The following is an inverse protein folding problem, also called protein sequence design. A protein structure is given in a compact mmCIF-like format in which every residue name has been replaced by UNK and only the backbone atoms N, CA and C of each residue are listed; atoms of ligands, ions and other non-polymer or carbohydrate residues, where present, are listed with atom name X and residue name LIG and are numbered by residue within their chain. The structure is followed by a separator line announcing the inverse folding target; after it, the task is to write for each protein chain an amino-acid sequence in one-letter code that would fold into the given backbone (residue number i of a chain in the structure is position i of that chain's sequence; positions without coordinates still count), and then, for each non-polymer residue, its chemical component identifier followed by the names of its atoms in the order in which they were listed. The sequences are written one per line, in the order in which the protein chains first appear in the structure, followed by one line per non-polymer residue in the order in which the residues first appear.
data_IF_203351057563
#
_entry.id   IF_203351057563
#
_cell.length_a   1.000
_cell.length_b   1.000
_cell.length_c   1.000
_cell.angle_alpha   90.00
_cell.angle_beta   90.00
_cell.angle_gamma   90.00
#
_symmetry.space_group_name_H-M   'P 1'
#
loop_
_entity.id
_entity.type
_entity.pdbx_description
1 polymer ?
#
# COMPACT_ATOMS: atom_id res chain seq x y z
N UNK A 1 -7.33 -47.57 -34.97
CA UNK A 1 -6.93 -46.30 -34.83
C UNK A 1 -5.51 -47.14 -33.66
N UNK A 2 -4.44 -47.07 -33.75
CA UNK A 2 -2.94 -47.45 -32.87
C UNK A 2 -3.44 -46.55 -31.65
N UNK A 3 -3.03 -47.25 -30.43
CA UNK A 3 -3.26 -46.62 -28.88
C UNK A 3 -2.15 -45.71 -29.03
N UNK A 4 -0.94 -45.98 -29.80
CA UNK A 4 -0.04 -44.93 -29.63
C UNK A 4 -0.71 -43.20 -30.02
N UNK A 5 -1.34 -43.43 -31.05
CA UNK A 5 -1.99 -42.30 -31.75
C UNK A 5 -2.82 -41.37 -30.97
N UNK A 6 -3.41 -42.27 -30.47
CA UNK A 6 -4.72 -41.44 -29.07
C UNK A 6 -3.54 -41.36 -27.83
N UNK A 7 -2.74 -41.99 -27.45
CA UNK A 7 -1.86 -41.08 -26.28
C UNK A 7 -0.82 -40.17 -26.71
N UNK A 8 -0.81 -40.03 -28.06
CA UNK A 8 0.30 -38.74 -28.45
C UNK A 8 -0.75 -37.87 -28.69
N UNK A 9 -2.05 -37.53 -28.82
CA UNK A 9 -2.74 -36.87 -29.09
C UNK A 9 -3.56 -36.19 -27.56
N UNK A 10 -3.63 -37.38 -26.69
CA UNK A 10 -4.27 -36.89 -25.20
C UNK A 10 -2.71 -36.05 -24.81
N UNK A 11 -1.84 -36.26 -24.79
CA UNK A 11 -0.58 -35.47 -23.90
C UNK A 11 -0.58 -34.29 -24.83
N UNK A 12 -1.11 -34.15 -25.84
CA UNK A 12 -0.62 -32.59 -26.53
C UNK A 12 -2.36 -31.72 -26.47
N UNK A 13 -3.24 -32.79 -25.61
CA UNK A 13 -3.82 -31.70 -24.99
C UNK A 13 -3.90 -31.47 -23.62
N UNK A 14 -3.54 -32.74 -22.66
CA UNK A 14 -3.47 -32.20 -21.31
C UNK A 14 -2.18 -31.09 -21.11
N UNK A 15 -1.18 -31.08 -21.81
CA UNK A 15 0.42 -30.22 -21.29
C UNK A 15 -0.43 -28.46 -21.34
N UNK A 16 -1.14 -28.61 -22.38
CA UNK A 16 -1.83 -27.07 -23.02
C UNK A 16 -2.61 -26.49 -22.29
N UNK A 17 -3.99 -27.47 -21.71
CA UNK A 17 -4.73 -27.45 -20.71
C UNK A 17 -4.19 -27.13 -19.17
N UNK A 18 -3.40 -28.07 -18.88
CA UNK A 18 -2.31 -27.64 -17.43
C UNK A 18 -2.10 -26.50 -17.28
N UNK A 19 -1.23 -25.58 -18.49
CA UNK A 19 -0.51 -24.62 -18.78
C UNK A 19 -1.30 -23.35 -18.76
N UNK A 20 -2.46 -23.75 -19.57
CA UNK A 20 -4.19 -22.93 -19.59
C UNK A 20 -4.64 -22.82 -18.19
N UNK A 21 -4.80 -23.57 -17.22
CA UNK A 21 -5.26 -23.56 -16.19
C UNK A 21 -4.30 -22.76 -15.04
N UNK A 22 -2.73 -23.25 -15.10
CA UNK A 22 -2.18 -22.56 -14.32
C UNK A 22 -2.15 -21.12 -14.52
N UNK A 23 -2.26 -20.86 -16.18
CA UNK A 23 -1.59 -19.58 -16.11
C UNK A 23 -3.31 -18.68 -16.01
N UNK A 24 -5.04 -19.40 -15.74
CA UNK A 24 -5.74 -18.74 -15.75
C UNK A 24 -6.05 -18.53 -14.58
N UNK A 25 -5.51 -19.52 -13.19
CA UNK A 25 -5.06 -18.84 -11.93
C UNK A 25 -4.07 -18.05 -11.18
N UNK A 26 -3.10 -18.30 -12.26
CA UNK A 26 -1.89 -17.08 -12.14
C UNK A 26 -2.37 -15.54 -12.46
N UNK A 27 -3.34 -15.52 -13.36
CA UNK A 27 -3.44 -14.21 -13.80
C UNK A 27 -4.52 -13.29 -12.90
N UNK A 28 -5.53 -14.28 -11.99
CA UNK A 28 -6.20 -13.13 -11.70
C UNK A 28 -5.36 -13.26 -10.39
N UNK A 29 -4.49 -13.61 -9.66
CA UNK A 29 -3.33 -13.17 -8.88
C UNK A 29 -2.79 -11.89 -9.12
N UNK A 30 -2.37 -12.00 -10.70
CA UNK A 30 -1.29 -11.10 -11.00
C UNK A 30 -2.69 -9.55 -11.20
N UNK A 31 -3.66 -10.16 -11.86
CA UNK A 31 -4.61 -8.94 -11.72
C UNK A 31 -5.28 -8.38 -10.50
N UNK A 32 -5.07 -8.93 -9.65
CA UNK A 32 -5.61 -8.58 -7.99
C UNK A 32 -4.32 -7.60 -7.77
N UNK A 33 -3.04 -8.04 -8.11
CA UNK A 33 -2.29 -6.90 -7.73
C UNK A 33 -1.48 -6.03 -8.65
N UNK A 34 -2.00 -5.90 -10.01
CA UNK A 34 -1.38 -5.33 -11.29
C UNK A 34 -2.50 -4.54 -12.25
N UNK A 35 -3.60 -4.95 -11.87
CA UNK A 35 -4.30 -4.10 -12.93
C UNK A 35 -5.70 -3.58 -12.61
N UNK A 36 -5.23 -1.87 -12.29
CA UNK A 36 -6.60 -1.48 -12.12
C UNK A 36 -6.01 -0.02 -12.69
N UNK A 37 -5.44 0.67 -13.64
CA UNK A 37 -4.23 1.84 -14.05
C UNK A 37 -4.89 2.15 -15.69
N UNK A 38 -5.58 1.30 -16.14
CA UNK A 38 -5.77 1.36 -17.67
C UNK A 38 -6.56 2.06 -18.45
N UNK A 39 -7.58 2.83 -17.92
CA UNK A 39 -9.24 2.63 -18.41
C UNK A 39 -9.06 4.31 -18.11
N UNK A 40 -8.34 5.25 -16.65
CA UNK A 40 -8.88 6.48 -16.60
C UNK A 40 -8.09 7.63 -17.10
N UNK A 41 -6.86 6.77 -17.92
CA UNK A 41 -6.13 8.23 -17.86
C UNK A 41 -6.90 8.66 -19.40
N UNK A 42 -7.72 8.03 -20.10
CA UNK A 42 -7.44 8.78 -21.55
C UNK A 42 -8.90 9.86 -21.79
N UNK A 43 -9.75 9.58 -20.46
CA UNK A 43 -11.13 10.85 -19.84
C UNK A 43 -10.51 11.58 -19.12
N UNK A 44 -9.51 11.65 -18.09
CA UNK A 44 -8.80 12.13 -17.62
C UNK A 44 -8.51 13.71 -18.22
N UNK A 45 -7.53 13.25 -19.19
CA UNK A 45 -6.53 14.10 -20.52
C UNK A 45 -7.76 15.23 -21.12
N UNK A 46 -9.07 14.42 -21.68
CA UNK A 46 -9.80 15.26 -22.29
C UNK A 46 -10.35 16.59 -21.33
N UNK A 47 -10.99 16.18 -19.98
CA UNK A 47 -11.35 16.73 -18.74
C UNK A 47 -10.69 17.93 -18.65
N UNK A 48 -9.09 17.64 -18.63
CA UNK A 48 -8.04 18.92 -18.63
C UNK A 48 -7.86 19.52 -19.12
N UNK A 49 -8.33 19.06 -20.81
CA UNK A 49 -8.49 20.10 -22.40
C UNK A 49 -10.00 20.86 -21.80
N UNK A 50 -10.82 20.06 -21.03
CA UNK A 50 -12.54 20.97 -21.29
C UNK A 50 -11.93 22.12 -20.40
N UNK A 51 -11.11 21.68 -18.96
CA UNK A 51 -10.96 22.83 -17.85
C UNK A 51 -9.72 24.16 -18.08
N UNK A 52 -9.13 23.71 -19.48
CA UNK A 52 -8.26 25.11 -19.85
C UNK A 52 -8.96 25.50 -20.86
N UNK A 53 -9.92 24.92 -21.35
CA UNK A 53 -10.87 25.66 -22.36
C UNK A 53 -11.92 27.05 -21.76
N UNK A 54 -12.04 26.27 -20.10
CA UNK A 54 -13.19 27.23 -19.41
C UNK A 54 -12.33 27.97 -19.07
N UNK A 55 -11.31 27.96 -18.38
CA UNK A 55 -10.43 29.33 -17.77
C UNK A 55 -9.94 30.44 -18.10
N UNK A 56 -10.03 29.62 -20.10
CA UNK A 56 -9.49 30.57 -21.23
C UNK A 56 -10.68 31.88 -21.48
N UNK A 57 -11.52 31.27 -21.59
CA UNK A 57 -12.98 31.90 -21.65
C UNK A 57 -13.35 32.73 -20.17
N UNK A 58 -12.91 32.77 -19.11
CA UNK A 58 -12.85 33.47 -18.06
C UNK A 58 -12.71 34.92 -18.39
N UNK A 59 -13.28 36.11 -18.43
CA UNK A 59 -12.55 37.24 -18.20
C UNK A 59 -13.21 37.79 -17.92
N UNK A 60 -13.88 37.87 -16.40
CA UNK A 60 -13.44 38.10 -14.93
C UNK A 60 -13.07 37.85 -13.92
N UNK A 61 -12.85 38.51 -12.41
CA UNK A 61 -12.01 38.08 -11.53
C UNK A 61 -12.70 36.80 -10.92
N UNK A 62 -14.16 36.35 -11.14
CA UNK A 62 -14.59 35.20 -10.72
C UNK A 62 -15.20 34.06 -11.72
N UNK A 63 -14.56 32.53 -11.63
CA UNK A 63 -14.69 31.29 -12.28
C UNK A 63 -15.46 30.53 -11.50
N UNK A 64 -16.43 30.43 -12.25
CA UNK A 64 -17.64 29.25 -11.99
C UNK A 64 -17.46 27.66 -12.64
N UNK A 65 -17.07 26.24 -11.80
CA UNK A 65 -17.32 25.49 -12.55
C UNK A 65 -18.21 24.47 -11.77
N UNK A 66 -18.81 23.54 -12.99
CA UNK A 66 -19.67 22.70 -12.51
C UNK A 66 -19.00 21.67 -12.60
N UNK A 67 -18.09 20.94 -10.89
CA UNK A 67 -17.80 19.91 -10.93
C UNK A 67 -18.47 18.57 -11.40
N UNK A 68 -19.83 18.26 -12.16
CA UNK A 68 -20.50 17.38 -12.40
C UNK A 68 -19.44 17.53 -13.54
N UNK A 69 -19.07 18.15 -14.45
CA UNK A 69 -18.29 18.23 -15.80
C UNK A 69 -17.36 17.65 -15.97
N UNK A 70 -16.60 17.54 -14.36
CA UNK A 70 -14.87 17.29 -14.31
C UNK A 70 -14.90 16.10 -13.21
N UNK A 71 -16.58 15.29 -12.90
CA UNK A 71 -15.99 14.07 -11.87
C UNK A 71 -14.59 13.12 -12.15
N UNK A 72 -13.64 12.72 -13.25
CA UNK A 72 -12.96 12.35 -13.49
C UNK A 72 -11.56 12.81 -12.77
N UNK A 73 -11.47 13.75 -12.65
CA UNK A 73 -10.48 14.75 -11.87
C UNK A 73 -10.94 14.65 -10.57
N UNK A 74 -9.72 14.63 -9.53
CA UNK A 74 -10.12 15.08 -7.83
C UNK A 74 -10.44 16.52 -7.94
N UNK A 75 -11.23 16.75 -7.01
CA UNK A 75 -11.50 18.38 -6.06
C UNK A 75 -10.00 18.98 -6.20
N UNK A 76 -8.48 18.45 -5.54
CA UNK A 76 -7.38 18.90 -5.59
C UNK A 76 -6.56 19.07 -7.00
N UNK A 77 -6.95 18.34 -8.19
CA UNK A 77 -6.60 18.33 -8.99
C UNK A 77 -7.12 19.19 -10.03
N UNK A 78 -8.43 19.58 -9.97
CA UNK A 78 -8.73 20.96 -10.59
C UNK A 78 -8.49 22.10 -10.32
N UNK A 79 -8.11 22.29 -8.30
CA UNK A 79 -7.61 23.74 -7.73
C UNK A 79 -6.30 23.45 -8.19
N UNK A 80 -5.46 22.59 -8.20
CA UNK A 80 -4.03 22.77 -8.46
C UNK A 80 -3.80 23.56 -10.06
N UNK A 81 -4.86 22.41 -11.08
CA UNK A 81 -4.46 22.89 -12.22
C UNK A 81 -5.39 24.51 -12.48
N UNK A 82 -5.87 25.20 -12.11
CA UNK A 82 -6.54 26.71 -11.72
C UNK A 82 -5.54 27.59 -11.21
N UNK A 83 -4.94 26.96 -9.95
CA UNK A 83 -3.90 27.64 -9.10
C UNK A 83 -2.59 27.90 -10.15
N UNK A 84 -2.29 27.59 -10.49
CA UNK A 84 -1.44 27.56 -11.36
C UNK A 84 -1.44 28.64 -12.67
N UNK A 85 -2.35 29.24 -12.54
CA UNK A 85 -3.24 30.34 -13.24
C UNK A 85 -3.65 31.67 -12.55
N UNK A 86 -3.02 30.94 -11.07
CA UNK A 86 -4.00 32.60 -10.45
C UNK A 86 -5.29 32.21 -9.49
N UNK A 87 -6.12 31.23 -9.77
CA UNK A 87 -7.28 31.45 -9.15
C UNK A 87 -7.54 30.21 -8.41
N UNK A 88 -7.87 31.06 -7.06
CA UNK A 88 -8.27 30.41 -6.21
C UNK A 88 -9.32 30.33 -5.98
N UNK A 89 -9.39 28.84 -5.24
CA UNK A 89 -10.94 28.23 -4.73
C UNK A 89 -11.61 29.15 -3.63
N UNK A 90 -13.05 29.32 -3.55
CA UNK A 90 -13.37 30.67 -2.81
C UNK A 90 -14.44 29.74 -2.00
N UNK A 91 -15.17 29.08 -2.54
CA UNK A 91 -16.44 28.31 -2.07
C UNK A 91 -16.79 27.39 -3.23
N UNK A 92 -17.81 26.50 -2.47
CA UNK A 92 -19.01 25.69 -3.39
C UNK A 92 -20.16 26.08 -3.15
N UNK A 93 -21.10 25.85 -4.57
CA UNK A 93 -22.28 25.88 -3.61
C UNK A 93 -23.16 24.50 -4.82
N UNK A 94 -23.67 24.00 -3.44
CA UNK A 94 -23.99 22.25 -3.63
C UNK A 94 -25.85 22.72 -4.24
N UNK A 95 -26.03 22.81 -5.64
CA UNK A 95 -27.50 22.79 -6.28
C UNK A 95 -28.15 21.39 -6.80
N UNK A 96 -29.89 21.62 -6.61
CA UNK A 96 -30.20 20.14 -6.33
C UNK A 96 -29.97 19.63 -8.23
N UNK A 97 -28.89 19.80 -9.07
CA UNK A 97 -28.66 19.34 -10.33
C UNK A 97 -27.11 19.82 -11.02
N UNK A 98 -26.10 20.76 -10.07
CA UNK A 98 -25.09 21.05 -9.97
C UNK A 98 -24.49 21.35 -9.27
N UNK A 99 -23.23 20.92 -9.09
CA UNK A 99 -22.37 21.31 -7.77
C UNK A 99 -20.70 22.58 -8.56
N UNK A 100 -21.40 23.48 -7.74
CA UNK A 100 -20.44 24.79 -8.68
C UNK A 100 -19.41 25.23 -7.82
N UNK A 101 -18.23 24.73 -8.25
CA UNK A 101 -16.92 25.22 -7.44
C UNK A 101 -16.58 26.94 -8.03
N UNK A 102 -16.52 28.02 -7.21
CA UNK A 102 -16.14 29.33 -7.16
C UNK A 102 -14.78 29.25 -7.37
N UNK A 103 -13.99 30.06 -7.96
CA UNK A 103 -13.03 30.46 -7.87
C UNK A 103 -12.38 32.17 -8.01
N UNK A 104 -11.65 32.63 -6.99
CA UNK A 104 -11.05 34.02 -7.55
C UNK A 104 -9.96 34.09 -8.35
N UNK A 105 -9.91 35.26 -9.10
CA UNK A 105 -8.20 35.64 -10.05
C UNK A 105 -7.44 36.34 -8.51
N UNK A 106 -6.47 35.69 -8.08
CA UNK A 106 -5.46 36.08 -7.35
C UNK A 106 -3.83 36.29 -8.49
N UNK A 107 -3.23 37.26 -8.96
CA UNK A 107 -1.97 37.02 -9.08
C UNK A 107 -1.06 36.44 -8.44
N UNK A 108 -0.54 35.22 -8.68
CA UNK A 108 0.65 34.39 -8.21
C UNK A 108 1.25 35.14 -7.31
N UNK A 109 2.09 36.11 -7.60
CA UNK A 109 3.03 36.71 -7.08
C UNK A 109 3.05 36.97 -5.00
N UNK A 110 1.92 37.53 -4.93
CA UNK A 110 2.04 37.16 -3.51
C UNK A 110 1.57 35.51 -2.77
N UNK A 111 1.80 34.88 -3.35
CA UNK A 111 0.89 33.49 -2.78
C UNK A 111 1.76 32.37 -2.60
N UNK A 112 3.50 32.58 -3.02
CA UNK A 112 4.75 31.30 -3.35
C UNK A 112 4.94 31.26 -2.15
N UNK A 113 5.40 32.75 -1.18
CA UNK A 113 5.74 32.56 -0.02
C UNK A 113 5.45 31.46 0.86
N UNK A 114 3.93 31.92 1.30
CA UNK A 114 3.27 31.08 2.07
C UNK A 114 3.13 29.65 2.21
N UNK A 115 3.34 29.57 0.89
CA UNK A 115 3.33 27.91 0.66
C UNK A 115 4.29 26.93 1.30
N UNK A 116 5.31 27.77 0.27
CA UNK A 116 7.21 27.09 1.42
C UNK A 116 6.90 26.75 2.35
N UNK A 117 6.29 28.51 3.01
CA UNK A 117 6.72 28.43 4.54
C UNK A 117 6.01 27.73 5.53
N UNK A 118 4.38 27.51 5.33
CA UNK A 118 3.60 26.40 5.60
C UNK A 118 4.49 24.82 5.14
N UNK A 119 4.93 24.54 4.45
CA UNK A 119 5.68 23.39 4.29
C UNK A 119 6.65 22.79 5.35
N UNK A 120 7.53 24.41 4.72
CA UNK A 120 8.51 24.32 5.80
C UNK A 120 8.22 23.55 7.43
N UNK A 121 7.23 24.50 7.71
CA UNK A 121 6.80 24.67 9.48
C UNK A 121 6.00 23.05 9.58
N UNK A 122 5.56 22.63 8.64
CA UNK A 122 4.60 21.11 8.95
C UNK A 122 5.90 20.22 9.19
N UNK A 123 7.12 20.41 8.07
CA UNK A 123 8.11 19.76 7.57
C UNK A 123 8.64 19.68 9.63
N UNK A 124 9.08 20.68 9.99
CA UNK A 124 9.49 20.55 11.10
C UNK A 124 9.02 20.39 11.98
N UNK A 125 7.72 20.88 12.33
CA UNK A 125 6.72 19.59 13.19
C UNK A 125 6.58 18.23 13.31
N UNK A 126 6.72 17.87 11.73
CA UNK A 126 6.26 16.47 11.34
C UNK A 126 6.58 15.32 12.32
N UNK A 127 6.48 14.35 12.94
CA UNK A 127 6.57 13.16 13.36
C UNK A 127 6.14 11.60 12.70
N UNK A 128 7.41 11.49 12.78
CA UNK A 128 7.19 9.66 12.32
C UNK A 128 6.09 8.83 13.11
N UNK A 129 5.45 8.38 12.19
CA UNK A 129 4.12 7.15 12.08
C UNK A 129 4.74 6.11 12.55
N UNK A 130 4.48 5.30 13.41
CA UNK A 130 4.73 3.65 13.71
C UNK A 130 5.36 2.96 12.57
N UNK A 131 5.12 2.86 11.62
CA UNK A 131 4.96 2.57 10.03
C UNK A 131 6.83 2.81 9.71
N UNK A 132 7.04 4.09 10.12
CA UNK A 132 8.10 5.51 9.77
C UNK A 132 8.27 5.83 8.71
N UNK A 133 7.19 5.97 8.45
CA UNK A 133 6.62 7.50 7.43
C UNK A 133 5.60 8.02 8.20
N UNK A 134 5.57 9.83 7.81
CA UNK A 134 4.72 10.48 7.64
C UNK A 134 4.09 10.68 6.00
N UNK A 135 2.56 11.00 6.48
CA UNK A 135 2.08 11.63 5.03
C UNK A 135 2.01 12.47 4.78
N UNK A 136 2.72 13.21 3.52
CA UNK A 136 2.24 14.06 3.45
C UNK A 136 1.58 14.84 2.42
N UNK A 137 -0.08 15.49 2.88
CA UNK A 137 -0.92 15.90 1.78
C UNK A 137 -0.12 16.68 0.59
N UNK A 138 -0.20 16.47 -0.20
CA UNK A 138 0.71 17.97 -1.24
C UNK A 138 -0.93 18.51 -1.86
N UNK A 139 -1.88 17.82 -2.03
CA UNK A 139 -2.77 18.95 -2.02
C UNK A 139 -3.50 19.88 -0.86
N UNK A 140 -2.54 20.06 -0.26
CA UNK A 140 -2.16 21.28 0.66
C UNK A 140 -1.32 22.28 0.06
N UNK A 141 -0.61 22.24 -0.42
CA UNK A 141 0.52 22.66 -1.54
C UNK A 141 0.38 22.77 -2.95
N UNK A 142 -0.88 22.88 -3.28
CA UNK A 142 -0.92 22.13 -4.17
C UNK A 142 -0.58 23.80 -5.37
N UNK A 143 0.04 24.96 -4.86
CA UNK A 143 0.61 26.15 -5.22
C UNK A 143 1.85 26.07 -6.06
N UNK A 144 2.57 24.88 -5.30
CA UNK A 144 3.75 24.22 -5.16
C UNK A 144 4.11 23.42 -6.28
N UNK A 145 5.01 23.22 -7.43
CA UNK A 145 5.30 22.05 -8.22
C UNK A 145 5.92 20.70 -7.53
N UNK A 146 5.63 19.44 -7.64
CA UNK A 146 5.90 18.30 -7.41
C UNK A 146 7.38 18.53 -6.81
N UNK A 147 8.33 18.61 -8.23
CA UNK A 147 9.95 18.96 -7.49
C UNK A 147 10.39 19.76 -6.92
N UNK A 148 9.62 21.01 -6.69
CA UNK A 148 9.71 22.07 -5.44
C UNK A 148 9.63 21.38 -4.13
N UNK A 149 8.51 20.85 -4.04
CA UNK A 149 7.71 20.46 -2.82
C UNK A 149 8.98 18.74 -2.23
N UNK A 150 9.59 17.85 -3.28
CA UNK A 150 10.49 17.15 -3.28
C UNK A 150 12.14 17.90 -2.82
N UNK A 151 12.27 18.91 -3.78
CA UNK A 151 13.18 19.57 -2.88
C UNK A 151 13.44 20.56 -1.42
N UNK A 152 12.67 20.92 -0.92
CA UNK A 152 11.45 21.23 -0.05
C UNK A 152 11.72 20.44 1.08
N UNK A 153 11.31 19.15 1.16
CA UNK A 153 11.36 18.01 1.84
C UNK A 153 12.75 17.65 1.15
N UNK A 154 13.79 17.19 1.34
CA UNK A 154 14.69 16.86 0.94
C UNK A 154 15.35 17.81 1.83
N UNK A 155 15.79 19.35 1.33
CA UNK A 155 16.38 20.46 2.45
C UNK A 155 15.81 20.38 3.56
N UNK A 156 14.95 20.37 4.14
CA UNK A 156 13.99 20.10 5.49
C UNK A 156 14.75 18.20 6.24
N UNK A 157 15.31 17.82 5.48
CA UNK A 157 16.40 16.53 6.14
C UNK A 157 15.42 15.41 5.83
N UNK A 158 14.42 15.43 5.36
CA UNK A 158 13.21 13.96 5.00
C UNK A 158 13.68 13.43 3.60
N UNK A 159 13.29 11.88 3.69
CA UNK A 159 13.78 11.40 2.27
C UNK A 159 11.95 11.12 1.86
N UNK A 160 11.83 10.91 0.63
CA UNK A 160 10.45 10.12 0.02
C UNK A 160 10.47 9.07 -0.73
N UNK A 161 10.29 7.97 0.74
CA UNK A 161 9.72 6.96 1.04
C UNK A 161 8.67 6.14 -0.58
N UNK A 162 7.82 6.99 -1.09
CA UNK A 162 6.92 6.69 -2.02
C UNK A 162 6.16 7.28 -1.97
N UNK A 163 5.15 7.35 -3.51
CA UNK A 163 3.92 8.01 -3.27
C UNK A 163 2.70 7.10 -3.41
N UNK A 164 2.07 7.73 -2.15
CA UNK A 164 0.91 6.25 -2.10
C UNK A 164 -0.29 7.07 -2.86
N UNK A 165 -0.51 5.89 -3.66
CA UNK A 165 -1.57 6.01 -4.98
C UNK A 165 -3.10 5.72 -4.63
N UNK A 166 -3.31 5.53 -3.63
CA UNK A 166 -4.17 4.39 -2.41
C UNK A 166 -6.01 5.55 -2.61
N UNK A 167 -5.88 6.92 -3.18
CA UNK A 167 -7.21 7.30 -2.96
C UNK A 167 -7.54 8.64 -3.81
N UNK A 168 -8.55 9.47 -3.61
CA UNK A 168 -8.31 11.05 -4.80
C UNK A 168 -7.32 11.99 -4.46
N UNK A 169 -6.41 11.67 -3.48
CA UNK A 169 -5.44 12.61 -2.90
C UNK A 169 -4.03 12.40 -3.26
N UNK A 170 -3.06 12.18 -3.94
CA UNK A 170 -1.80 11.92 -3.67
C UNK A 170 -1.52 12.14 -2.68
N UNK A 171 -0.74 11.41 -2.01
CA UNK A 171 0.48 11.54 -0.57
C UNK A 171 1.55 11.06 -1.02
N UNK A 172 2.94 12.03 -0.39
CA UNK A 172 3.98 11.63 0.11
C UNK A 172 4.41 10.79 0.92
N UNK A 173 4.81 9.73 1.03
CA UNK A 173 5.19 9.31 1.99
C UNK A 173 6.84 9.30 2.23
N UNK A 174 7.15 10.14 3.41
CA UNK A 174 8.22 10.52 3.64
C UNK A 174 8.69 9.80 5.49
N UNK A 175 10.41 9.77 5.11
CA UNK A 175 10.95 9.40 6.08
C UNK A 175 12.03 10.44 6.71
N UNK A 176 12.87 9.74 7.48
CA UNK A 176 14.16 10.21 8.25
C UNK A 176 15.46 9.60 7.44
N UNK A 177 16.65 10.11 7.26
CA UNK A 177 17.43 9.18 7.14
C UNK A 177 18.09 7.75 8.12
N UNK A 178 18.51 7.25 7.88
CA UNK A 178 18.33 5.62 9.14
C UNK A 178 16.88 5.00 9.60
N UNK A 179 16.19 5.20 8.67
CA UNK A 179 14.19 5.02 9.48
C UNK A 179 14.16 3.89 8.45
N UNK A 180 14.13 2.82 9.28
CA UNK A 180 13.08 1.71 8.32
C UNK A 180 11.62 1.81 8.40
N UNK A 181 11.44 1.45 7.36
CA UNK A 181 9.97 2.24 6.85
C UNK A 181 9.34 0.32 6.39
N UNK A 182 8.45 0.36 6.39
CA UNK A 182 7.31 -0.81 6.36
C UNK A 182 6.13 -0.29 5.33
N UNK A 183 6.89 -1.21 4.52
CA UNK A 183 6.16 -1.02 3.15
C UNK A 183 4.74 -2.37 3.22
N UNK A 184 3.51 -2.00 3.26
CA UNK A 184 2.57 -2.87 2.14
C UNK A 184 1.71 -3.69 3.38
N UNK A 185 0.63 -4.14 3.15
CA UNK A 185 -0.29 -5.12 3.52
C UNK A 185 -0.10 -6.54 3.97
N UNK A 186 0.98 -6.71 4.59
CA UNK A 186 1.63 -7.80 5.11
C UNK A 186 1.54 -7.56 6.85
N UNK A 187 1.92 -8.60 7.59
CA UNK A 187 1.76 -8.78 8.79
C UNK A 187 1.33 -7.62 9.26
N UNK A 188 0.06 -7.07 9.99
CA UNK A 188 0.04 -5.51 10.73
C UNK A 188 0.99 -5.74 11.81
N UNK A 189 1.93 -4.54 11.35
CA UNK A 189 2.86 -3.94 12.58
C UNK A 189 2.12 -3.43 13.56
N UNK A 190 1.39 -2.68 14.03
CA UNK A 190 0.78 -2.23 14.95
C UNK A 190 0.30 -0.74 14.76
N UNK A 191 -1.03 -0.75 15.15
CA UNK A 191 -2.14 0.70 14.44
C UNK A 191 -2.00 1.23 16.05
N UNK A 192 -2.00 2.79 15.93
CA UNK A 192 -1.59 3.39 17.18
C UNK A 192 -1.19 4.81 16.81
N UNK A 193 -0.57 5.65 17.79
CA UNK A 193 -0.49 7.07 17.65
C UNK A 193 1.08 7.02 17.73
N UNK A 194 1.92 8.22 16.70
CA UNK A 194 3.28 8.16 17.00
C UNK A 194 3.56 8.33 18.32
N UNK A 195 4.61 7.38 18.52
CA UNK A 195 5.76 7.68 19.77
C UNK A 195 5.67 8.82 20.21
N UNK A 196 5.80 9.92 19.34
CA UNK A 196 6.23 11.11 19.97
C UNK A 196 4.69 12.31 20.19
N UNK A 197 3.68 11.60 19.81
CA UNK A 197 2.46 11.60 20.15
C UNK A 197 2.36 11.28 21.63
N UNK A 198 2.71 9.99 21.66
CA UNK A 198 2.43 9.68 23.00
C UNK A 198 3.05 9.85 24.00
N UNK A 199 4.62 10.74 23.85
CA UNK A 199 5.20 11.15 25.00
C UNK A 199 4.74 12.40 25.39
N UNK A 200 3.59 13.01 24.62
CA UNK A 200 2.60 14.61 25.06
C UNK A 200 1.85 14.16 26.48
N UNK A 201 1.69 12.56 26.79
CA UNK A 201 0.68 12.29 27.91
C UNK A 201 1.62 12.07 29.16
N UNK A 202 1.12 12.65 30.34
CA UNK A 202 2.34 12.47 31.05
C UNK A 202 1.69 11.18 31.77
N UNK A 203 0.91 10.40 31.72
CA UNK A 203 0.40 9.35 32.46
C UNK A 203 0.98 8.21 31.31
N UNK A 204 0.91 8.19 30.11
CA UNK A 204 1.50 7.56 28.93
C UNK A 204 3.47 7.87 29.62
N UNK A 205 3.60 8.75 29.63
CA UNK A 205 5.20 9.05 30.02
C UNK A 205 5.95 7.94 31.19
N UNK A 206 4.79 8.21 32.32
CA UNK A 206 5.28 7.90 33.64
C UNK A 206 4.99 5.82 33.48
N UNK A 207 4.07 5.81 32.81
CA UNK A 207 3.85 4.52 32.57
C UNK A 207 5.06 3.89 31.44
N UNK A 208 5.43 4.17 30.60
CA UNK A 208 6.56 4.14 30.08
C UNK A 208 7.71 3.76 30.51
N UNK A 209 8.53 4.65 31.36
CA UNK A 209 9.32 4.49 32.60
C UNK A 209 9.38 3.50 33.69
N UNK A 210 7.91 3.18 33.73
CA UNK A 210 7.94 1.92 34.53
C UNK A 210 8.36 0.66 33.72
N UNK A 211 7.79 0.72 32.51
CA UNK A 211 8.26 -0.45 31.62
C UNK A 211 9.36 -0.70 31.26
N UNK A 212 10.25 0.38 31.14
CA UNK A 212 11.34 0.30 30.95
C UNK A 212 12.24 -0.20 32.22
N UNK A 213 11.86 0.08 33.49
CA UNK A 213 12.60 0.00 34.79
C UNK A 213 12.23 -1.59 34.81
N UNK A 214 10.96 -2.19 34.05
CA UNK A 214 10.76 -3.56 34.19
C UNK A 214 11.23 -4.65 33.22
N UNK A 215 11.41 -4.19 31.77
CA UNK A 215 12.03 -4.88 30.99
C UNK A 215 12.93 -4.40 30.18
N UNK A 216 13.26 -3.32 30.40
CA UNK A 216 14.81 -3.19 29.89
C UNK A 216 14.86 -2.08 28.73
N UNK A 217 13.35 -1.93 28.23
CA UNK A 217 13.64 -0.89 27.26
C UNK A 217 12.64 0.30 27.07
N UNK A 218 12.82 1.67 26.28
CA UNK A 218 11.96 2.54 26.63
C UNK A 218 11.08 2.10 25.02
N UNK A 219 9.61 1.81 25.18
CA UNK A 219 8.89 1.26 24.25
C UNK A 219 8.76 2.91 23.61
N UNK A 220 8.52 4.20 23.91
CA UNK A 220 8.87 5.29 23.14
C UNK A 220 9.88 5.57 22.66
N UNK A 221 10.90 4.79 22.63
CA UNK A 221 12.44 5.10 22.23
C UNK A 221 12.28 5.36 20.95
N UNK A 222 13.05 6.42 19.97
CA UNK A 222 12.88 6.17 18.15
C UNK A 222 14.37 5.24 17.98
N UNK A 223 15.06 4.86 18.33
CA UNK A 223 15.44 3.83 18.11
C UNK A 223 15.32 2.35 18.39
N UNK A 224 14.58 1.86 19.35
CA UNK A 224 14.15 0.94 19.39
C UNK A 224 13.11 0.92 18.52
N UNK A 225 12.29 2.01 18.18
CA UNK A 225 11.56 1.71 16.89
C UNK A 225 11.93 1.14 15.79
N UNK A 226 13.27 1.77 15.63
CA UNK A 226 13.74 1.54 14.64
C UNK A 226 14.37 0.31 14.25
N UNK A 227 14.92 -0.32 15.54
CA UNK A 227 15.09 -1.83 15.64
C UNK A 227 14.29 -3.03 15.31
N UNK A 228 13.01 -2.54 15.88
CA UNK A 228 11.59 -3.28 16.12
C UNK A 228 11.16 -3.46 14.61
N UNK A 229 10.96 -2.58 13.54
CA UNK A 229 10.98 -2.06 12.79
C UNK A 229 11.92 -3.12 11.83
N UNK A 230 12.69 -3.06 12.19
CA UNK A 230 14.12 -3.89 10.98
C UNK A 230 13.90 -5.23 11.23
N UNK A 231 13.99 -5.22 12.47
CA UNK A 231 13.15 -6.90 13.26
C UNK A 231 11.77 -7.24 12.00
N UNK A 232 10.93 -6.75 12.20
CA UNK A 232 9.37 -6.83 11.50
C UNK A 232 9.74 -7.27 9.96
N UNK A 233 10.60 -6.13 9.81
CA UNK A 233 10.97 -6.59 7.93
C UNK A 233 11.56 -7.87 8.06
N UNK A 234 12.85 -8.26 8.78
CA UNK A 234 13.47 -9.31 8.62
C UNK A 234 12.74 -10.81 8.58
N UNK A 235 11.45 -10.85 9.77
CA UNK A 235 10.68 -11.81 9.82
C UNK A 235 9.60 -11.46 8.84
N UNK A 236 8.98 -10.61 8.11
CA UNK A 236 8.10 -10.47 7.40
C UNK A 236 8.72 -11.37 6.01
N UNK A 237 9.68 -11.14 5.73
CA UNK A 237 10.20 -11.36 4.19
C UNK A 237 10.68 -12.89 4.38
N UNK A 238 10.66 -13.29 5.78
CA UNK A 238 10.99 -14.92 5.85
C UNK A 238 9.85 -15.70 5.96
N UNK A 239 8.66 -14.93 6.44
CA UNK A 239 7.29 -15.54 6.34
C UNK A 239 6.67 -15.58 5.16
N UNK A 240 6.32 -14.33 4.58
CA UNK A 240 6.10 -14.29 3.07
C UNK A 240 6.48 -15.04 2.30
N UNK A 241 8.44 -15.50 2.31
CA UNK A 241 8.59 -16.98 1.33
C UNK A 241 7.88 -18.16 1.80
N UNK A 242 7.88 -18.91 3.13
CA UNK A 242 7.39 -19.25 3.45
C UNK A 242 6.20 -19.72 3.18
N UNK A 243 4.88 -18.81 3.05
CA UNK A 243 3.67 -18.38 2.75
C UNK A 243 3.55 -18.71 1.21
N UNK A 244 4.66 -18.14 0.82
CA UNK A 244 4.58 -18.18 -1.21
C UNK A 244 4.71 -20.08 -1.09
N UNK A 245 5.98 -20.48 -0.80
CA UNK A 245 5.67 -21.86 -0.89
C UNK A 245 4.53 -22.56 -0.28
N UNK A 246 4.55 -22.44 0.61
CA UNK A 246 3.18 -23.61 1.00
C UNK A 246 1.89 -23.32 0.32
N UNK A 247 1.36 -21.78 -0.24
CA UNK A 247 0.32 -21.73 -1.41
C UNK A 247 0.75 -22.43 -2.53
N UNK A 248 2.02 -22.09 -3.27
CA UNK A 248 2.13 -22.74 -4.78
C UNK A 248 2.33 -24.33 -4.25
N UNK A 249 2.66 -24.76 -3.51
CA UNK A 249 2.71 -26.58 -3.32
C UNK A 249 1.39 -27.22 -3.11
N UNK A 250 0.11 -25.83 -2.72
CA UNK A 250 -0.75 -26.69 -2.26
C UNK A 250 -1.42 -26.67 -3.79
N UNK A 251 -1.64 -25.28 -4.18
CA UNK A 251 -2.05 -25.26 -5.60
C UNK A 251 -1.99 -25.99 -6.67
N UNK A 252 -0.37 -26.28 -6.82
CA UNK A 252 0.17 -27.23 -7.72
C UNK A 252 -0.43 -29.08 -6.89
N UNK A 253 0.26 -29.14 -6.19
CA UNK A 253 -0.10 -30.12 -5.76
C UNK A 253 -1.65 -31.08 -5.44
N UNK A 254 -2.80 -30.18 -5.42
CA UNK A 254 -4.03 -30.15 -5.52
C UNK A 254 -4.76 -30.19 -6.83
N UNK A 255 -4.21 -29.50 -7.40
CA UNK A 255 -4.75 -29.81 -9.17
C UNK A 255 -4.00 -31.24 -9.85
N UNK A 256 -2.83 -31.40 -9.44
CA UNK A 256 -2.49 -33.04 -9.83
C UNK A 256 -3.05 -33.90 -9.39
N UNK A 257 -3.09 -33.36 -8.03
CA UNK A 257 -4.30 -34.48 -7.36
C UNK A 257 -5.53 -34.51 -7.89
N UNK A 258 -6.46 -33.72 -7.66
CA UNK A 258 -7.58 -33.63 -8.57
C UNK A 258 -7.78 -33.75 -10.06
N UNK A 259 -6.12 -33.98 -10.83
CA UNK A 259 -6.05 -34.62 -11.92
C UNK A 259 -6.03 -36.20 -12.26
N UNK A 260 -5.45 -36.44 -10.94
CA UNK A 260 -5.65 -37.84 -10.91
C UNK A 260 -6.92 -38.21 -10.92
N UNK A 261 -7.44 -38.51 -10.06
CA UNK A 261 -8.83 -38.41 -9.39
C UNK A 261 -10.15 -38.14 -10.77
N UNK A 262 -9.80 -37.36 -11.89
CA UNK A 262 -10.60 -37.02 -12.72
C UNK A 262 -10.04 -38.07 -13.59
N UNK A 263 -9.11 -38.29 -13.90
CA UNK A 263 -8.50 -39.68 -15.00
C UNK A 263 -9.40 -40.69 -14.39
N UNK A 264 -9.98 -41.17 -15.28
CA UNK A 264 -10.81 -42.47 -14.87
C UNK A 264 -9.96 -43.84 -14.75
N UNK A 265 -9.79 -44.89 -14.28
CA UNK A 265 -8.90 -45.93 -13.75
C UNK A 265 -8.56 -46.24 -15.15
N UNK A 266 -9.08 -46.51 -16.25
CA UNK A 266 -9.06 -47.68 -17.44
C UNK A 266 -7.99 -47.69 -18.54
N UNK A 267 -6.85 -46.57 -17.66
CA UNK A 267 -5.76 -46.42 -18.92
C UNK A 267 -4.26 -46.74 -17.83
N UNK A 268 -4.22 -46.61 -17.03
CA UNK A 268 -2.50 -46.76 -15.95
C UNK A 268 -2.80 -48.30 -15.38
N UNK A 269 -1.21 -48.46 -16.29
CA UNK A 269 -0.61 -49.62 -16.25
C UNK A 269 -0.06 -49.48 -14.44
N UNK A 270 -0.11 -50.58 -13.89
CA UNK A 270 0.16 -50.55 -12.30
C UNK A 270 1.37 -49.61 -11.52
N UNK A 271 2.42 -50.08 -12.36
CA UNK A 271 3.61 -49.26 -12.29
C UNK A 271 3.66 -47.71 -12.41
N UNK A 272 2.93 -47.34 -13.45
CA UNK A 272 2.52 -45.31 -13.68
C UNK A 272 1.83 -44.73 -12.79
N UNK A 273 0.87 -45.63 -12.08
CA UNK A 273 -0.23 -45.06 -10.89
C UNK A 273 0.86 -44.39 -9.72
N UNK A 274 1.68 -44.90 -9.29
CA UNK A 274 2.32 -45.02 -8.12
C UNK A 274 3.25 -43.52 -8.40
N UNK A 275 3.83 -43.72 -9.30
CA UNK A 275 4.74 -42.36 -9.93
C UNK A 275 3.94 -41.47 -9.89
N UNK A 276 2.75 -41.06 -10.60
CA UNK A 276 1.56 -39.97 -10.71
C UNK A 276 1.14 -39.44 -8.92
N UNK A 277 0.55 -40.73 -8.45
CA UNK A 277 0.02 -40.47 -7.17
C UNK A 277 1.39 -39.48 -6.32
N UNK A 278 2.62 -40.07 -6.83
CA UNK A 278 3.80 -39.98 -5.76
C UNK A 278 4.08 -38.24 -5.64
N UNK A 279 3.74 -37.90 -6.97
CA UNK A 279 4.30 -36.05 -7.40
C UNK A 279 3.47 -35.65 -6.35
N UNK A 280 1.82 -35.10 -6.42
CA UNK A 280 0.81 -34.36 -5.68
C UNK A 280 1.25 -34.88 -4.04
N UNK A 281 1.27 -35.94 -3.87
CA UNK A 281 1.47 -36.10 -2.41
C UNK A 281 3.20 -35.88 -2.07
N UNK A 282 4.43 -35.82 -2.31
CA UNK A 282 5.18 -35.11 -1.97
C UNK A 282 5.02 -33.76 -2.16
N UNK A 283 4.07 -33.34 -3.35
CA UNK A 283 3.83 -31.53 -3.58
C UNK A 283 2.89 -31.16 -1.85
N UNK A 284 2.32 -31.92 -1.26
CA UNK A 284 1.30 -31.95 -0.25
C UNK A 284 2.50 -31.86 1.18
N UNK A 285 3.00 -32.60 0.91
CA UNK A 285 4.04 -32.50 2.45
C UNK A 285 5.06 -31.80 2.37
N UNK A 286 5.70 -31.04 0.84
CA UNK A 286 6.21 -29.73 1.21
C UNK A 286 5.41 -29.00 1.19
N UNK A 287 4.30 -28.45 1.18
CA UNK A 287 3.22 -27.60 1.44
C UNK A 287 3.36 -27.54 3.45
N UNK A 288 2.84 -28.99 3.67
CA UNK A 288 2.61 -28.92 4.97
C UNK A 288 3.91 -28.72 5.82
N UNK A 289 4.73 -28.85 5.44
CA UNK A 289 6.79 -28.81 5.64
C UNK A 289 6.89 -26.96 5.93
N UNK A 290 6.31 -26.50 4.66
CA UNK A 290 6.38 -25.24 4.62
C UNK A 290 5.51 -24.44 5.58
N UNK A 291 4.30 -24.89 5.34
CA UNK A 291 3.30 -24.17 6.53
C UNK A 291 3.52 -24.29 7.88
N UNK A 292 4.53 -25.24 8.60
CA UNK A 292 5.32 -25.73 9.95
C UNK A 292 6.38 -24.89 9.75
N UNK A 293 7.29 -24.32 8.98
CA UNK A 293 8.19 -22.95 8.89
C UNK A 293 7.92 -22.05 9.25
N UNK A 294 6.47 -21.50 8.67
CA UNK A 294 5.84 -20.48 8.63
C UNK A 294 5.25 -20.17 9.99
N UNK A 295 4.77 -20.75 10.43
CA UNK A 295 4.28 -20.62 12.11
C UNK A 295 5.44 -20.97 13.11
N UNK A 296 6.64 -21.04 12.75
CA UNK A 296 7.34 -21.53 13.61
C UNK A 296 8.49 -19.90 13.33
N UNK A 297 8.35 -19.58 12.41
CA UNK A 297 8.30 -17.86 12.09
C UNK A 297 7.90 -17.20 12.60
N UNK A 298 6.24 -17.44 12.60
CA UNK A 298 5.78 -16.43 13.41
C UNK A 298 5.64 -16.24 15.18
N UNK A 299 5.83 -17.51 15.56
CA UNK A 299 6.17 -17.63 17.24
C UNK A 299 7.19 -17.25 17.26
N UNK A 300 8.65 -17.24 16.64
CA UNK A 300 9.95 -16.65 16.99
C UNK A 300 10.08 -15.35 16.78
N UNK A 301 9.29 -14.68 15.83
CA UNK A 301 8.51 -13.47 15.80
C UNK A 301 7.80 -12.40 17.39
N UNK A 302 7.05 -13.53 17.55
CA UNK A 302 6.44 -13.26 18.88
C UNK A 302 7.21 -12.90 19.99
N UNK A 303 8.44 -14.25 19.77
CA UNK A 303 9.16 -14.01 21.26
C UNK A 303 10.38 -12.96 20.88
N UNK A 304 11.18 -12.52 19.93
CA UNK A 304 11.18 -11.05 19.12
C UNK A 304 11.09 -9.77 19.92
N UNK A 305 9.77 -10.04 19.15
CA UNK A 305 9.38 -8.61 19.42
C UNK A 305 7.78 -8.22 19.92
N UNK A 306 7.28 -9.28 20.29
CA UNK A 306 6.06 -9.33 20.57
C UNK A 306 6.03 -8.67 22.75
N UNK A 307 6.93 -8.53 22.95
CA UNK A 307 6.84 -7.76 24.54
C UNK A 307 6.64 -6.07 24.19
N UNK A 308 7.41 -5.96 23.02
CA UNK A 308 7.48 -4.30 22.85
C UNK A 308 6.05 -4.15 22.49
N UNK A 309 5.66 -4.65 21.31
CA UNK A 309 4.47 -4.52 20.41
C UNK A 309 2.96 -4.29 21.89
N UNK A 310 3.46 -5.58 22.53
CA UNK A 310 1.66 -5.44 23.69
C UNK A 310 2.40 -4.26 24.15
N UNK A 311 4.07 -4.00 24.86
CA UNK A 311 3.94 -2.99 25.90
C UNK A 311 3.47 -1.15 25.22
N UNK A 312 3.81 -1.35 24.12
CA UNK A 312 3.15 -0.08 23.35
C UNK A 312 1.49 0.04 22.90
N UNK A 313 1.22 -0.97 22.82
CA UNK A 313 -0.44 -1.17 22.36
C UNK A 313 -1.36 -0.74 24.41
N UNK A 314 -0.25 -1.18 24.91
CA UNK A 314 -0.45 -1.15 26.68
C UNK A 314 -0.86 0.46 26.54
N UNK A 315 0.60 1.43 26.47
CA UNK A 315 0.30 2.60 26.31
C UNK A 315 -0.64 3.37 25.46
N UNK A 316 -0.83 3.01 24.13
CA UNK A 316 -1.40 3.65 23.21
C UNK A 316 -3.09 3.58 23.77
N UNK A 317 -3.75 2.85 24.43
CA UNK A 317 -4.36 2.45 24.94
C UNK A 317 -5.12 2.95 25.77
N UNK A 318 -4.11 3.57 26.67
CA UNK A 318 -3.92 4.37 28.16
C UNK A 318 -3.73 6.09 27.63
N UNK A 319 -3.47 6.29 26.91
CA UNK A 319 -3.52 7.80 26.04
C UNK A 319 -4.92 7.88 25.32
N UNK A 320 -6.07 6.48 25.02
CA UNK A 320 -7.39 6.51 24.42
C UNK A 320 -8.28 6.86 25.65
N UNK A 321 -7.82 6.50 26.67
CA UNK A 321 -8.97 6.72 28.17
C UNK A 321 -8.36 8.06 28.80
N UNK A 322 -7.55 8.88 29.10
CA UNK A 322 -6.75 10.04 29.54
C UNK A 322 -7.69 10.64 28.79
#
# INVERSE_FOLDING_TARGET
MSEELAREIALWFIIPATLGIAVLLVAPFVKLFGTLLGVPQRRRRKQLAGLERVRVAARGRDLEIDWMRFKELSDGELRAALGKHGWRYVGEELGRKQWLLRFTYAPADAVGSDAHLRLREELAGATLGVDGTYLLDTERYADLELPEIKQAVNSAGWLVAGLEDGGSRPRLRLTRQGTTVLRGPGISFVQGDSPARLRKVPAVVARAAEIQRERGFDPLSSAEWNRVRERHRFWEKRFNRQVLLATFYTIVGGVLLAAFFATRKAEWDEGSTYVILGIPVVLLLLAGLASYKATRIRRRRQADIGDFLAAYQELDQLARRG
#
